data_IF_479644796783
#
_entry.id   IF_479644796783
#
_cell.length_a   1.000
_cell.length_b   1.000
_cell.length_c   1.000
_cell.angle_alpha   90.00
_cell.angle_beta   90.00
_cell.angle_gamma   90.00
#
_symmetry.space_group_name_H-M   'P 1'
#
loop_
_entity.id
_entity.type
_entity.pdbx_description
1 polymer ?
#
# COMPACT_ATOMS: atom_id res chain seq x y z
N UNK A 1 -21.90 -17.89 -8.66
CA UNK A 1 -21.21 -16.14 -8.28
C UNK A 1 -22.07 -16.49 -6.79
N UNK A 2 -20.54 -16.31 -5.98
CA UNK A 2 -20.96 -16.14 -4.68
C UNK A 2 -21.19 -14.64 -4.20
N UNK A 3 -21.14 -14.02 -2.96
CA UNK A 3 -22.35 -12.92 -2.25
C UNK A 3 -20.57 -11.88 -2.33
N UNK A 4 -19.29 -12.41 -2.07
CA UNK A 4 -18.19 -12.03 -2.02
C UNK A 4 -17.72 -11.74 -3.53
N UNK A 5 -18.30 -11.98 -4.49
CA UNK A 5 -18.10 -11.94 -6.09
C UNK A 5 -18.63 -10.93 -6.55
N UNK A 6 -19.99 -10.35 -5.67
CA UNK A 6 -21.08 -9.54 -6.16
C UNK A 6 -20.41 -8.03 -5.42
N UNK A 7 -19.65 -8.16 -3.87
CA UNK A 7 -19.23 -6.96 -3.09
C UNK A 7 -17.85 -6.45 -3.83
N UNK A 8 -17.17 -7.54 -4.47
CA UNK A 8 -15.59 -6.91 -5.58
C UNK A 8 -16.42 -6.19 -6.60
N UNK A 9 -17.10 -6.56 -7.59
CA UNK A 9 -17.66 -5.72 -8.48
C UNK A 9 -18.54 -4.29 -8.10
N UNK A 10 -18.68 -4.46 -6.49
CA UNK A 10 -19.38 -2.82 -5.93
C UNK A 10 -18.93 -1.37 -6.04
N UNK A 11 -17.23 -2.10 -6.04
CA UNK A 11 -15.91 -0.95 -6.27
C UNK A 11 -16.12 -0.36 -7.67
N UNK A 12 -16.24 -1.28 -8.48
CA UNK A 12 -16.45 -0.56 -10.08
C UNK A 12 -17.39 0.32 -10.48
N UNK A 13 -18.59 -0.30 -9.77
CA UNK A 13 -19.96 0.15 -9.83
C UNK A 13 -19.91 1.25 -9.46
N UNK A 14 -19.40 1.74 -8.59
CA UNK A 14 -18.93 2.90 -7.96
C UNK A 14 -18.12 4.10 -8.65
N UNK A 15 -17.72 3.64 -9.78
CA UNK A 15 -16.58 4.39 -10.36
C UNK A 15 -17.41 4.59 -11.99
N UNK A 16 -18.95 4.02 -11.84
CA UNK A 16 -19.84 4.88 -12.69
C UNK A 16 -19.88 3.69 -13.74
N UNK A 17 -19.16 2.60 -14.07
CA UNK A 17 -19.09 1.76 -15.10
C UNK A 17 -20.15 0.41 -14.84
N UNK A 18 -21.41 0.60 -15.56
CA UNK A 18 -22.69 0.05 -15.31
C UNK A 18 -22.07 -1.55 -15.26
N UNK A 19 -22.23 -2.63 -14.59
CA UNK A 19 -22.24 -3.94 -15.06
C UNK A 19 -22.96 -4.49 -15.88
N UNK A 20 -22.32 -4.41 -16.77
CA UNK A 20 -23.10 -5.60 -17.96
C UNK A 20 -22.64 -6.88 -17.81
N UNK A 21 -22.50 -7.64 -16.56
CA UNK A 21 -22.08 -8.91 -16.50
C UNK A 21 -24.05 -9.51 -15.70
N UNK A 22 -24.33 -10.15 -16.75
CA UNK A 22 -25.55 -11.25 -16.77
C UNK A 22 -25.58 -11.44 -15.48
N UNK A 23 -24.14 -12.36 -14.75
CA UNK A 23 -24.65 -13.11 -14.09
C UNK A 23 -24.35 -12.36 -12.50
N UNK A 24 -24.20 -10.95 -12.23
CA UNK A 24 -24.45 -10.27 -11.39
C UNK A 24 -25.59 -9.65 -11.34
N UNK A 25 -26.55 -9.89 -12.55
CA UNK A 25 -28.41 -9.20 -12.27
C UNK A 25 -28.60 -10.92 -12.05
N UNK A 26 -28.57 -12.07 -12.33
CA UNK A 26 -29.14 -12.92 -11.85
C UNK A 26 -28.70 -13.74 -10.79
N UNK A 27 -27.71 -13.06 -9.79
CA UNK A 27 -27.45 -13.40 -8.21
C UNK A 27 -28.57 -12.58 -7.96
N UNK A 28 -28.57 -11.29 -8.23
CA UNK A 28 -29.37 -10.11 -7.45
C UNK A 28 -30.50 -10.87 -7.22
N UNK A 29 -31.53 -11.59 -8.12
CA UNK A 29 -32.60 -12.00 -8.31
C UNK A 29 -32.76 -13.11 -7.64
N UNK A 30 -31.99 -13.67 -6.85
CA UNK A 30 -32.05 -14.92 -6.26
C UNK A 30 -31.51 -15.12 -4.99
N UNK A 31 -30.37 -13.76 -4.54
CA UNK A 31 -29.80 -13.73 -3.21
C UNK A 31 -30.44 -12.39 -2.56
N UNK A 32 -31.19 -12.77 -1.50
CA UNK A 32 -32.36 -11.59 -0.72
C UNK A 32 -31.06 -11.10 0.01
N UNK A 33 -30.25 -11.32 0.93
CA UNK A 33 -28.66 -10.68 1.56
C UNK A 33 -28.07 -9.68 0.50
N UNK A 34 -28.14 -9.78 -0.79
CA UNK A 34 -27.61 -9.08 -2.02
C UNK A 34 -28.58 -8.13 -2.22
N UNK A 35 -29.55 -8.40 -2.42
CA UNK A 35 -31.00 -7.16 -3.26
C UNK A 35 -31.13 -5.67 -1.73
N UNK A 36 -31.42 -6.99 -0.53
CA UNK A 36 -31.24 -5.61 1.07
C UNK A 36 -30.47 -5.00 0.49
N UNK A 37 -29.24 -5.55 0.84
CA UNK A 37 -27.56 -4.40 0.10
C UNK A 37 -27.77 -4.15 -0.40
N UNK A 38 -28.48 -3.87 -1.82
CA UNK A 38 -28.41 -3.17 -2.95
C UNK A 38 -29.37 -2.38 -2.56
N UNK A 39 -30.43 -2.64 -2.47
CA UNK A 39 -31.94 -1.48 -2.00
C UNK A 39 -31.18 -0.21 -0.66
N UNK A 40 -30.57 -0.40 -0.12
CA UNK A 40 -29.75 0.15 0.67
C UNK A 40 -28.81 0.96 0.55
N UNK A 41 -27.77 0.76 -1.03
CA UNK A 41 -26.79 1.10 -1.67
C UNK A 41 -27.95 2.33 -2.12
N UNK A 42 -28.53 1.73 -3.12
CA UNK A 42 -29.53 2.70 -4.09
C UNK A 42 -30.43 3.72 -2.87
N UNK A 43 -30.46 3.63 -1.52
CA UNK A 43 -31.08 4.77 -0.78
C UNK A 43 -30.73 5.52 -0.67
N UNK A 44 -29.03 5.24 -0.43
CA UNK A 44 -28.21 6.26 -0.15
C UNK A 44 -27.93 7.33 -1.28
N UNK A 45 -27.82 6.74 -2.31
CA UNK A 45 -27.51 7.30 -3.81
C UNK A 45 -28.32 8.22 -3.66
N UNK A 46 -29.77 7.47 -3.29
CA UNK A 46 -30.75 8.62 -3.56
C UNK A 46 -30.88 9.99 -2.54
N UNK A 47 -30.83 9.55 -1.26
CA UNK A 47 -31.01 10.63 -0.69
C UNK A 47 -29.56 11.81 -0.59
N UNK A 48 -28.51 11.01 -1.06
CA UNK A 48 -27.57 11.84 -1.94
C UNK A 48 -28.21 12.85 -3.11
N UNK A 49 -28.63 12.39 -3.74
CA UNK A 49 -28.89 12.99 -5.31
C UNK A 49 -30.23 14.05 -4.60
N UNK A 50 -30.65 14.44 -3.82
CA UNK A 50 -32.04 14.70 -3.06
C UNK A 50 -31.19 16.07 -2.48
N UNK A 51 -29.88 15.59 -2.14
CA UNK A 51 -29.43 17.16 -0.96
C UNK A 51 -29.45 18.33 -2.15
N UNK A 52 -29.40 19.44 -1.58
CA UNK A 52 -29.49 20.55 -2.20
C UNK A 52 -28.38 20.77 -3.05
N UNK A 53 -27.97 20.97 -4.43
CA UNK A 53 -26.71 21.58 -4.84
C UNK A 53 -26.20 22.92 -4.33
N UNK A 54 -25.23 22.45 -3.35
CA UNK A 54 -24.93 23.97 -2.76
C UNK A 54 -23.84 24.14 -3.64
N UNK A 55 -23.89 25.59 -4.36
CA UNK A 55 -22.65 26.57 -5.50
C UNK A 55 -21.86 26.64 -4.34
N UNK A 56 -20.48 26.17 -4.52
CA UNK A 56 -19.82 26.51 -4.06
C UNK A 56 -19.28 28.75 -3.49
N UNK A 57 -18.92 29.03 -3.01
CA UNK A 57 -18.53 30.77 -3.31
C UNK A 57 -17.92 30.78 -4.28
N UNK A 58 -18.29 31.55 -4.85
CA UNK A 58 -17.60 31.96 -6.21
C UNK A 58 -15.88 32.63 -5.93
N UNK A 59 -15.83 33.01 -4.50
CA UNK A 59 -14.33 33.12 -3.75
C UNK A 59 -13.78 31.37 -3.09
N UNK A 60 -14.20 30.49 -3.63
CA UNK A 60 -13.76 29.09 -3.02
C UNK A 60 -12.51 28.59 -4.26
N UNK A 61 -12.61 28.65 -5.21
CA UNK A 61 -12.00 28.55 -6.73
C UNK A 61 -10.88 29.13 -6.80
N UNK A 62 -10.73 30.33 -6.69
CA UNK A 62 -9.74 31.39 -6.53
C UNK A 62 -9.04 30.93 -5.13
N UNK A 63 -9.54 30.65 -3.76
CA UNK A 63 -8.64 30.49 -2.65
C UNK A 63 -8.06 29.04 -2.80
N UNK A 64 -8.80 28.15 -3.36
CA UNK A 64 -8.07 26.70 -3.18
C UNK A 64 -6.79 27.14 -4.87
N UNK A 65 -7.10 27.97 -5.75
CA UNK A 65 -6.09 27.69 -6.82
C UNK A 65 -4.75 28.63 -5.97
N UNK A 66 -5.10 29.48 -5.20
CA UNK A 66 -3.85 30.14 -4.36
C UNK A 66 -3.46 29.56 -3.33
N UNK A 67 -3.92 28.65 -2.70
CA UNK A 67 -3.85 27.88 -1.54
C UNK A 67 -2.66 26.32 -2.11
N UNK A 68 -3.00 25.96 -3.82
CA UNK A 68 -2.65 25.05 -4.49
C UNK A 68 -1.06 25.52 -4.66
N UNK A 69 -1.13 27.41 -5.84
CA UNK A 69 -0.42 27.98 -5.80
C UNK A 69 0.73 28.04 -4.59
N UNK A 70 0.54 28.41 -3.72
CA UNK A 70 0.78 29.11 -2.62
C UNK A 70 1.81 27.69 -1.80
N UNK A 71 1.38 26.48 -2.05
CA UNK A 71 1.67 25.33 -1.34
C UNK A 71 2.42 24.23 -2.53
N UNK A 72 2.54 25.19 -3.97
CA UNK A 72 3.67 24.74 -4.64
C UNK A 72 4.57 25.44 -4.43
N UNK A 73 4.49 27.13 -4.25
CA UNK A 73 5.27 27.65 -4.31
C UNK A 73 6.58 27.40 -2.87
N UNK A 74 5.86 27.20 -1.54
CA UNK A 74 6.15 26.48 -0.47
C UNK A 74 7.12 25.19 -0.74
N UNK A 75 6.59 24.37 -1.38
CA UNK A 75 6.62 22.93 -1.87
C UNK A 75 8.42 23.42 -2.85
N UNK A 76 8.03 24.77 -3.64
CA UNK A 76 9.62 25.08 -4.41
C UNK A 76 10.60 25.98 -3.20
N UNK A 77 9.85 26.28 -2.29
CA UNK A 77 11.07 27.79 -1.43
C UNK A 77 11.35 26.94 -0.43
N UNK A 78 10.37 25.26 0.58
CA UNK A 78 11.18 24.57 1.70
C UNK A 78 11.42 23.52 1.30
N UNK A 79 11.95 23.09 -0.14
CA UNK A 79 12.87 21.90 -0.54
C UNK A 79 13.85 22.26 0.32
N UNK A 80 14.66 22.20 1.10
CA UNK A 80 15.64 21.84 1.66
C UNK A 80 16.50 20.49 1.25
N UNK A 81 17.04 20.61 0.07
CA UNK A 81 17.69 19.39 -0.19
C UNK A 81 17.03 17.76 -1.02
N UNK A 82 15.69 18.25 -1.48
CA UNK A 82 15.55 17.22 -2.63
C UNK A 82 16.68 17.09 -3.82
N UNK A 83 17.47 16.63 -3.41
CA UNK A 83 18.57 16.05 -4.58
C UNK A 83 17.77 15.60 -5.49
N UNK A 84 17.92 16.43 -6.82
CA UNK A 84 17.16 15.59 -8.04
C UNK A 84 17.91 14.58 -8.58
N UNK A 85 19.17 13.71 -7.30
CA UNK A 85 19.92 12.83 -7.76
C UNK A 85 19.12 11.68 -7.78
N UNK A 86 19.21 11.13 -9.29
CA UNK A 86 18.20 10.00 -9.09
C UNK A 86 18.96 8.91 -7.75
N UNK A 87 17.75 7.95 -7.80
CA UNK A 87 17.96 6.48 -6.63
C UNK A 87 18.39 5.54 -7.29
N UNK A 88 19.63 4.91 -7.11
CA UNK A 88 20.31 3.86 -7.47
C UNK A 88 19.22 2.69 -7.41
N UNK A 89 19.21 1.91 -7.98
CA UNK A 89 18.38 0.16 -7.96
C UNK A 89 19.27 -0.65 -8.57
N UNK A 90 19.46 -1.75 -8.03
CA UNK A 90 19.71 -3.34 -8.31
C UNK A 90 19.24 -3.90 -8.72
N UNK A 91 18.69 -5.44 -8.66
CA UNK A 91 18.74 -6.66 -8.73
C UNK A 91 19.21 -7.94 -7.57
N UNK A 92 19.03 -7.97 -6.58
CA UNK A 92 20.04 -8.49 -5.98
C UNK A 92 18.85 -10.38 -5.74
N UNK A 93 19.73 -11.51 -5.85
CA UNK A 93 19.26 -12.74 -5.44
C UNK A 93 18.87 -12.66 -4.13
N UNK A 94 17.82 -13.56 -3.59
CA UNK A 94 17.32 -13.63 -2.17
C UNK A 94 16.48 -15.16 -2.16
N UNK A 95 16.35 -16.00 -1.01
CA UNK A 95 15.50 -16.81 -0.69
C UNK A 95 13.81 -17.12 -1.02
N UNK A 96 13.47 -15.46 -1.50
CA UNK A 96 12.50 -15.40 -1.90
C UNK A 96 12.41 -15.12 -3.97
N UNK A 97 12.98 -15.39 -4.25
CA UNK A 97 13.49 -14.96 -5.71
C UNK A 97 14.50 -13.38 -6.19
N UNK A 98 14.32 -12.71 -6.89
CA UNK A 98 15.33 -11.64 -7.28
C UNK A 98 14.42 -10.62 -6.44
N UNK A 99 15.09 -9.59 -5.75
CA UNK A 99 14.72 -8.41 -5.28
C UNK A 99 15.06 -7.03 -6.44
N UNK A 100 14.23 -6.42 -6.09
CA UNK A 100 14.81 -4.54 -6.57
C UNK A 100 15.00 -4.20 -5.18
N UNK A 101 16.29 -3.94 -5.27
CA UNK A 101 16.08 -2.33 -3.94
C UNK A 101 16.72 -1.48 -4.55
N UNK A 102 16.38 -0.22 -4.24
CA UNK A 102 16.41 0.88 -4.62
C UNK A 102 17.25 1.64 -3.41
N UNK A 103 18.23 2.52 -2.81
CA UNK A 103 19.11 3.32 -2.71
C UNK A 103 19.44 4.88 -2.79
N UNK A 104 20.23 5.45 -1.88
CA UNK A 104 20.65 6.64 -2.51
C UNK A 104 21.94 7.25 -0.38
N UNK A 105 22.00 7.87 -0.96
CA UNK A 105 23.24 8.55 0.24
C UNK A 105 22.13 8.54 1.50
N UNK A 106 21.50 8.61 1.71
CA UNK A 106 20.18 8.53 2.95
C UNK A 106 19.78 7.25 3.39
N UNK A 107 20.08 6.19 2.30
CA UNK A 107 19.74 4.97 3.03
C UNK A 107 18.77 4.13 1.90
N UNK A 108 18.27 2.92 2.06
CA UNK A 108 17.58 2.03 1.56
C UNK A 108 16.32 2.92 1.01
N UNK A 109 15.59 3.06 -0.41
CA UNK A 109 14.26 3.64 -0.71
C UNK A 109 13.56 2.81 -1.10
N UNK A 110 13.46 1.74 -1.46
CA UNK A 110 13.06 0.55 -2.08
C UNK A 110 13.61 -0.32 -2.20
N UNK A 111 12.50 -1.72 -1.73
CA UNK A 111 12.47 -3.11 -1.66
C UNK A 111 11.40 -3.63 -1.87
N UNK A 112 11.61 -4.66 -3.19
CA UNK A 112 10.52 -5.34 -3.59
C UNK A 112 10.89 -6.52 -4.58
N UNK A 113 9.84 -7.55 -4.14
CA UNK A 113 9.69 -8.79 -5.16
C UNK A 113 10.09 -8.42 -6.78
N UNK A 114 11.08 -8.88 -7.29
CA UNK A 114 10.92 -8.44 -8.40
C UNK A 114 9.44 -10.17 -9.34
N UNK A 115 9.06 -9.95 -10.34
CA UNK A 115 8.18 -10.40 -10.80
C UNK A 115 8.32 -10.71 -12.32
N UNK A 116 8.86 -9.73 -12.53
CA UNK A 116 9.17 -9.11 -14.20
C UNK A 116 10.84 -9.81 -13.88
N UNK A 117 11.28 -10.48 -15.39
CA UNK A 117 12.77 -10.48 -15.47
C UNK A 117 13.23 -9.51 -16.46
N UNK A 118 12.61 -8.48 -16.40
CA UNK A 118 13.05 -7.26 -17.47
C UNK A 118 13.54 -6.12 -16.49
N UNK A 119 14.39 -5.96 -16.33
CA UNK A 119 15.09 -4.40 -15.26
C UNK A 119 14.48 -3.34 -15.55
N UNK A 120 13.85 -2.63 -16.99
CA UNK A 120 13.12 -1.20 -17.28
C UNK A 120 11.76 -1.97 -16.71
N UNK A 121 10.94 -2.36 -16.88
CA UNK A 121 9.94 -2.69 -16.67
C UNK A 121 10.07 -2.44 -14.86
N UNK A 122 10.67 -3.30 -14.26
CA UNK A 122 11.40 -3.23 -12.62
C UNK A 122 11.29 -1.69 -12.56
N UNK A 123 12.03 -0.77 -13.08
CA UNK A 123 12.86 0.43 -12.96
C UNK A 123 11.53 1.65 -13.07
N UNK A 124 10.95 1.41 -14.39
CA UNK A 124 8.70 1.77 -14.33
C UNK A 124 8.59 1.59 -13.27
N UNK A 125 8.60 0.64 -12.82
CA UNK A 125 7.73 0.63 -11.30
C UNK A 125 8.15 1.22 -10.00
N UNK A 126 9.28 0.58 -9.95
CA UNK A 126 9.98 1.56 -9.03
C UNK A 126 9.82 3.37 -9.30
N UNK A 127 10.46 4.02 -10.26
CA UNK A 127 10.03 5.00 -10.10
C UNK A 127 8.69 5.58 -10.02
N UNK A 128 7.60 5.29 -10.66
CA UNK A 128 6.04 5.51 -9.98
C UNK A 128 5.75 5.24 -8.66
N UNK A 129 6.27 4.46 -7.73
CA UNK A 129 6.38 3.70 -6.39
C UNK A 129 7.05 5.26 -5.78
N UNK A 130 8.45 5.36 -6.38
CA UNK A 130 9.35 6.07 -5.67
C UNK A 130 8.79 7.69 -5.87
N UNK A 131 8.54 8.03 -7.30
CA UNK A 131 7.92 9.21 -7.55
C UNK A 131 9.42 10.00 -7.81
N UNK A 132 10.52 9.24 -8.28
CA UNK A 132 11.86 9.90 -8.80
C UNK A 132 12.12 8.91 -9.32
N UNK A 133 13.04 9.46 -10.66
CA UNK A 133 13.94 8.94 -11.62
C UNK A 133 14.86 7.64 -10.50
N UNK A 134 15.00 6.85 -11.42
CA UNK A 134 15.68 6.04 -10.69
C UNK A 134 17.01 5.36 -11.50
N UNK A 135 17.95 4.80 -11.65
CA UNK A 135 19.22 4.37 -12.75
C UNK A 135 19.77 3.23 -12.13
N UNK A 136 20.04 2.24 -12.49
CA UNK A 136 20.56 0.89 -12.73
C UNK A 136 22.40 0.86 -11.90
N UNK A 137 22.36 0.43 -10.81
CA UNK A 137 24.07 0.32 -10.28
C UNK A 137 24.14 -0.58 -9.57
N UNK A 138 25.59 -0.81 -9.12
CA UNK A 138 25.46 -2.03 -8.49
C UNK A 138 25.09 -2.15 -7.15
N UNK A 139 25.00 -2.68 -6.74
CA UNK A 139 24.66 -2.93 -5.11
C UNK A 139 25.76 -2.69 -4.02
N UNK A 140 25.89 -1.62 -3.12
CA UNK A 140 27.52 -1.38 -2.37
C UNK A 140 27.30 -2.17 -1.40
N UNK A 141 28.72 -2.87 -0.98
CA UNK A 141 28.79 -3.79 0.33
C UNK A 141 27.74 -3.74 1.15
N UNK A 142 27.52 -2.59 1.97
CA UNK A 142 26.12 -2.29 2.94
C UNK A 142 24.68 -2.60 2.37
N UNK A 143 24.79 -2.46 0.94
CA UNK A 143 23.02 -3.09 0.94
C UNK A 143 22.50 -4.28 0.84
N UNK A 144 24.30 -5.41 0.45
CA UNK A 144 24.15 -6.60 0.36
C UNK A 144 24.32 -7.10 1.34
N UNK A 145 25.21 -6.54 2.49
CA UNK A 145 24.94 -7.01 3.88
C UNK A 145 23.54 -7.05 4.81
N UNK A 146 23.13 -5.91 4.62
CA UNK A 146 21.66 -5.44 5.09
C UNK A 146 20.55 -6.34 4.71
N UNK A 147 20.54 -6.60 3.05
CA UNK A 147 19.90 -7.89 2.63
C UNK A 147 20.30 -9.28 3.64
N UNK A 148 21.29 -9.22 3.23
CA UNK A 148 21.86 -10.80 3.91
C UNK A 148 21.41 -10.91 5.56
N UNK A 149 21.93 -9.84 6.08
CA UNK A 149 21.62 -9.72 7.58
C UNK A 149 19.90 -10.08 7.80
N UNK A 150 19.23 -9.14 7.08
CA UNK A 150 17.62 -9.24 7.09
C UNK A 150 16.98 -10.83 6.87
N UNK A 151 17.84 -11.65 6.22
CA UNK A 151 17.18 -12.86 5.71
C UNK A 151 17.60 -13.76 6.67
N UNK A 152 18.47 -13.27 7.61
CA UNK A 152 19.31 -14.49 8.76
C UNK A 152 18.25 -14.27 10.05
N UNK A 153 17.71 -12.87 10.51
CA UNK A 153 16.94 -12.60 11.37
C UNK A 153 15.50 -12.25 11.39
N UNK A 154 15.00 -11.86 10.14
CA UNK A 154 13.90 -11.34 9.56
C UNK A 154 13.72 -10.09 10.36
N UNK A 155 14.49 -9.25 10.30
CA UNK A 155 15.00 -7.86 11.26
C UNK A 155 15.88 -6.43 10.31
N UNK A 156 15.44 -5.51 10.37
CA UNK A 156 16.57 -4.72 9.73
C UNK A 156 16.57 -3.77 10.36
N UNK A 157 17.83 -3.02 10.67
CA UNK A 157 18.18 -1.47 11.22
C UNK A 157 17.32 -0.50 10.72
N UNK A 158 16.32 0.02 11.29
CA UNK A 158 15.90 1.22 10.62
C UNK A 158 16.45 2.52 10.39
N UNK A 159 17.70 2.31 10.85
CA UNK A 159 18.42 3.97 10.40
C UNK A 159 19.22 3.71 9.07
N UNK A 160 19.43 2.46 8.14
CA UNK A 160 19.39 2.07 7.24
C UNK A 160 18.49 2.59 5.99
N UNK A 161 17.37 2.69 6.49
CA UNK A 161 16.06 3.13 5.83
C UNK A 161 16.00 4.73 5.40
N UNK A 162 15.33 4.97 4.46
CA UNK A 162 15.15 6.48 3.80
C UNK A 162 13.33 6.22 3.63
N UNK A 163 12.75 6.89 5.27
CA UNK A 163 11.35 6.73 5.51
C UNK A 163 10.50 8.45 4.90
N UNK A 164 11.63 9.45 4.42
CA UNK A 164 11.73 11.05 3.83
C UNK A 164 10.05 10.89 2.89
N UNK A 165 10.29 9.74 1.78
CA UNK A 165 9.23 9.87 1.33
C UNK A 165 8.05 9.72 1.57
N UNK A 166 7.49 8.82 3.07
CA UNK A 166 6.22 8.53 4.11
C UNK A 166 5.69 9.99 4.38
N UNK A 167 4.31 9.67 4.86
CA UNK A 167 3.36 10.86 5.20
C UNK A 167 3.90 10.23 6.79
N UNK A 168 3.45 11.35 7.57
CA UNK A 168 3.41 10.86 9.10
C UNK A 168 3.06 9.83 9.34
N UNK A 169 1.57 9.31 8.54
CA UNK A 169 0.62 8.49 8.94
C UNK A 169 1.29 6.61 8.77
N UNK A 170 2.08 7.03 7.36
CA UNK A 170 2.45 5.45 6.20
C UNK A 170 3.07 5.20 7.21
N UNK A 171 4.15 6.42 7.89
CA UNK A 171 5.48 6.37 8.55
C UNK A 171 4.82 5.60 9.92
N UNK A 172 4.16 5.88 10.70
CA UNK A 172 3.63 5.39 12.18
C UNK A 172 2.91 4.22 11.67
N UNK A 173 2.13 3.84 11.00
CA UNK A 173 1.40 2.57 10.39
C UNK A 173 2.73 1.26 10.17
N UNK A 174 3.49 1.82 9.34
CA UNK A 174 5.11 0.58 8.75
C UNK A 174 5.83 0.36 10.22
N UNK A 175 6.46 1.41 10.86
CA UNK A 175 7.00 1.30 11.74
C UNK A 175 6.22 1.03 13.27
N UNK A 176 5.03 0.42 13.28
CA UNK A 176 4.22 -0.17 13.94
C UNK A 176 4.00 -1.74 13.68
N UNK A 177 3.87 -1.97 12.49
CA UNK A 177 4.09 -3.15 11.42
C UNK A 177 5.45 -3.41 11.98
N UNK A 178 6.68 -3.04 11.97
CA UNK A 178 7.98 -3.50 12.43
C UNK A 178 7.99 -4.16 13.93
N UNK A 179 7.06 -3.67 14.45
CA UNK A 179 7.41 -4.25 15.91
C UNK A 179 6.44 -6.17 15.88
N UNK A 180 5.81 -6.11 15.01
CA UNK A 180 5.13 -7.32 14.96
C UNK A 180 6.39 -8.44 14.89
N UNK A 181 6.64 -9.46 15.91
CA UNK A 181 7.63 -10.43 15.67
C UNK A 181 7.59 -11.32 14.31
N UNK A 182 8.90 -12.17 13.38
CA UNK A 182 8.47 -12.42 12.84
C UNK A 182 7.51 -14.16 12.98
N UNK A 183 6.85 -14.58 13.22
CA UNK A 183 6.36 -15.58 14.00
C UNK A 183 5.18 -15.09 14.16
N UNK A 184 4.91 -13.77 14.35
CA UNK A 184 3.40 -13.47 14.36
C UNK A 184 2.71 -12.48 13.32
N UNK A 185 1.32 -12.56 13.65
CA UNK A 185 0.75 -11.80 13.06
C UNK A 185 -0.57 -11.00 13.45
N UNK A 186 -0.97 -9.49 13.10
CA UNK A 186 -1.62 -8.69 13.53
C UNK A 186 -3.02 -8.11 12.43
N UNK A 187 -3.74 -7.25 12.95
CA UNK A 187 -4.72 -7.19 12.43
C UNK A 187 -4.53 -5.49 12.00
N UNK A 188 -4.88 -5.26 10.89
CA UNK A 188 -4.91 -3.66 10.33
C UNK A 188 -5.81 -2.80 11.86
N UNK A 189 -6.69 -3.17 11.75
CA UNK A 189 -7.48 -2.66 13.20
C UNK A 189 -6.24 -2.72 14.81
N UNK A 190 -5.98 -3.78 15.02
CA UNK A 190 -4.86 -3.73 15.67
C UNK A 190 -4.03 -2.25 15.27
N UNK A 191 -3.35 -2.26 14.14
CA UNK A 191 -2.08 -1.30 14.05
C UNK A 191 -2.44 0.06 14.17
N UNK A 192 -4.07 0.23 13.56
CA UNK A 192 -4.91 1.21 13.74
C UNK A 192 -4.77 1.81 14.98
N UNK A 193 -5.66 0.87 15.99
CA UNK A 193 -5.46 1.21 17.52
C UNK A 193 -4.42 1.90 18.31
N UNK A 194 -3.43 0.88 18.41
CA UNK A 194 -2.07 1.61 18.39
C UNK A 194 -0.79 2.79 17.99
N UNK A 195 -1.63 2.94 16.84
CA UNK A 195 -1.02 4.58 16.29
C UNK A 195 -1.96 5.88 16.49
N UNK A 196 -3.36 5.30 17.63
CA UNK A 196 -3.93 6.03 18.39
C UNK A 196 -5.00 6.48 17.17
N UNK A 197 -5.46 5.86 16.11
CA UNK A 197 -6.42 5.87 15.32
C UNK A 197 -7.32 4.94 15.03
N UNK A 198 -8.35 4.38 15.99
CA UNK A 198 -8.71 3.42 15.97
C UNK A 198 -10.21 2.58 14.89
N UNK A 199 -10.51 4.03 14.11
CA UNK A 199 -11.07 3.50 12.86
C UNK A 199 -10.73 3.92 11.36
N UNK A 200 -9.16 4.19 11.76
CA UNK A 200 -8.35 4.19 10.88
C UNK A 200 -7.94 2.73 10.09
N UNK A 201 -8.44 1.69 10.67
CA UNK A 201 -8.17 0.29 9.56
C UNK A 201 -7.94 0.34 8.06
N UNK A 202 -8.73 0.75 7.45
CA UNK A 202 -8.12 1.05 5.69
C UNK A 202 -7.46 1.64 5.40
N UNK A 203 -7.56 2.98 6.27
CA UNK A 203 -6.00 3.64 6.10
C UNK A 203 -4.70 3.12 5.97
N UNK A 204 -4.72 1.90 7.25
CA UNK A 204 -3.54 1.26 7.81
C UNK A 204 -3.33 0.43 6.10
N UNK A 205 -4.30 -0.20 6.00
CA UNK A 205 -4.59 -1.13 4.55
C UNK A 205 -4.14 -0.27 3.58
N UNK A 206 -4.18 0.63 3.29
CA UNK A 206 -3.69 1.44 2.16
C UNK A 206 -2.01 1.98 2.15
N UNK A 207 -1.44 2.36 3.59
CA UNK A 207 -0.43 2.31 3.66
C UNK A 207 0.38 1.27 3.78
N UNK A 208 0.12 0.08 3.79
CA UNK A 208 0.39 -1.31 3.83
C UNK A 208 0.81 -1.70 2.01
N UNK A 209 -0.44 -1.35 1.07
CA UNK A 209 -0.30 -1.36 0.07
C UNK A 209 0.72 -0.73 -0.73
N UNK A 210 0.76 0.71 0.04
CA UNK A 210 2.03 1.89 -0.77
C UNK A 210 3.50 1.57 -0.26
N UNK A 211 3.51 0.75 0.70
CA UNK A 211 4.93 0.58 1.04
C UNK A 211 5.89 0.38 0.47
N UNK A 212 6.63 1.27 0.07
CA UNK A 212 8.01 1.24 -0.58
C UNK A 212 9.12 0.22 -0.18
N UNK A 213 9.07 -0.36 1.07
CA UNK A 213 10.02 -0.99 1.57
C UNK A 213 9.63 -2.36 2.16
N UNK A 214 9.18 -3.01 1.35
CA UNK A 214 8.36 -4.39 1.37
C UNK A 214 9.37 -5.55 1.84
N UNK A 215 8.90 -6.45 2.91
CA UNK A 215 9.69 -7.16 3.45
C UNK A 215 10.34 -6.35 4.57
N UNK A 216 11.04 -5.10 4.74
CA UNK A 216 12.16 -4.22 5.56
C UNK A 216 10.85 -4.11 6.97
N UNK A 217 9.89 -3.33 6.26
CA UNK A 217 8.06 -2.91 6.63
C UNK A 217 7.77 -4.71 6.50
N UNK A 218 7.35 -5.00 7.45
CA UNK A 218 6.46 -6.06 7.15
C UNK A 218 5.16 -6.44 7.25
N UNK A 219 4.30 -5.60 6.37
CA UNK A 219 3.30 -5.51 6.05
C UNK A 219 2.51 -7.32 5.59
N UNK A 220 3.05 -7.66 5.31
CA UNK A 220 2.78 -9.32 4.91
C UNK A 220 2.64 -10.13 6.54
N UNK A 221 3.09 -9.58 7.94
CA UNK A 221 2.11 -9.46 9.01
C UNK A 221 1.52 -9.52 9.44
N UNK A 222 0.19 -8.16 8.32
CA UNK A 222 -0.87 -7.51 8.91
C UNK A 222 -1.75 -8.14 7.78
N UNK A 223 -2.80 -8.64 8.56
CA UNK A 223 -3.79 -9.30 8.17
C UNK A 223 -4.92 -8.90 8.69
N UNK A 224 -6.51 -9.58 8.00
CA UNK A 224 -7.36 -8.93 8.64
C UNK A 224 -8.03 -9.45 9.72
N UNK A 225 -9.34 -9.16 10.03
CA UNK A 225 -9.76 -9.15 11.76
C UNK A 225 -10.02 -10.50 11.93
N UNK A 226 -9.57 -11.32 10.80
CA UNK A 226 -10.73 -12.95 11.01
C UNK A 226 -9.07 -13.62 10.59
N UNK A 227 -8.00 -12.86 10.87
CA UNK A 227 -6.44 -13.50 10.14
C UNK A 227 -6.20 -14.54 9.28
N UNK A 228 -7.56 -13.98 7.74
CA UNK A 228 -7.05 -13.93 6.01
C UNK A 228 -6.06 -13.17 5.95
N UNK A 229 -5.55 -13.54 4.64
CA UNK A 229 -3.54 -13.65 4.17
C UNK A 229 -4.53 -12.37 2.97
N UNK A 230 -5.89 -12.04 3.25
CA UNK A 230 -6.20 -11.04 1.77
C UNK A 230 -5.09 -9.92 1.74
N UNK A 231 -5.29 -9.65 0.38
CA UNK A 231 -4.83 -8.43 -0.88
C UNK A 231 -3.22 -7.82 -0.09
N UNK A 232 -2.32 -8.69 -0.93
CA UNK A 232 -0.95 -8.49 -0.67
C UNK A 232 -0.40 -8.31 -1.99
N UNK A 233 0.43 -7.23 -2.30
CA UNK A 233 0.74 -6.60 -3.54
C UNK A 233 1.90 -7.40 -4.53
N UNK A 234 2.12 -8.54 -3.67
CA UNK A 234 2.81 -10.13 -4.44
C UNK A 234 2.32 -10.98 -4.62
N UNK A 235 0.74 -10.82 -4.12
CA UNK A 235 -0.34 -12.16 -4.02
C UNK A 235 0.15 -13.13 -2.84
N UNK A 236 -1.21 -13.29 -2.59
CA UNK A 236 -1.55 -14.41 -0.83
C UNK A 236 -0.57 -15.41 -1.00
N UNK A 237 -0.09 -16.20 -2.32
CA UNK A 237 0.96 -17.25 -2.26
C UNK A 237 2.15 -17.02 -1.57
N UNK A 238 2.73 -15.56 -2.15
CA UNK A 238 4.07 -15.19 -1.92
C UNK A 238 3.91 -14.65 0.16
N UNK A 239 3.03 -13.95 0.18
CA UNK A 239 2.71 -13.87 1.47
C UNK A 239 2.85 -14.94 2.69
N UNK A 240 1.87 -16.04 2.54
CA UNK A 240 1.81 -17.11 2.89
C UNK A 240 3.29 -17.81 3.06
N UNK A 241 4.28 -17.55 1.63
CA UNK A 241 5.20 -18.38 1.94
C UNK A 241 6.53 -17.64 2.68
N UNK A 242 6.38 -16.15 2.76
CA UNK A 242 7.56 -15.19 3.90
C UNK A 242 6.94 -15.64 5.01
N UNK A 243 5.54 -15.77 5.29
CA UNK A 243 5.48 -15.88 6.51
C UNK A 243 5.49 -17.55 7.21
N UNK A 244 5.97 -18.43 6.72
CA UNK A 244 6.11 -20.07 6.52
C UNK A 244 7.45 -20.16 7.08
N UNK A 245 8.13 -19.10 5.89
CA UNK A 245 9.85 -18.93 6.01
C UNK A 245 10.06 -18.37 7.42
N UNK A 246 9.30 -17.08 7.97
CA UNK A 246 9.36 -16.73 8.77
C UNK A 246 8.89 -17.64 10.49
N UNK A 247 8.78 -18.61 10.21
CA UNK A 247 7.87 -19.90 11.25
C UNK A 247 6.78 -19.84 11.74
N UNK A 248 5.76 -18.89 11.02
CA UNK A 248 4.38 -18.15 11.02
C UNK A 248 3.46 -19.50 11.21
N UNK A 249 2.84 -20.40 12.02
CA UNK A 249 1.92 -21.54 11.68
C UNK A 249 0.60 -20.88 11.94
N UNK A 250 -0.11 -20.72 10.72
CA UNK A 250 -1.50 -20.28 11.04
C UNK A 250 -2.11 -21.68 12.12
N UNK A 251 -2.77 -20.87 13.15
CA UNK A 251 -3.85 -22.22 14.10
C UNK A 251 -4.96 -21.73 13.24
N UNK A 252 -5.38 -23.33 12.84
CA UNK A 252 -6.27 -23.85 12.58
C UNK A 252 -7.56 -23.89 13.27
#
# INVERSE_FOLDING_TARGET
MRCSDVEALWDEMREGIEPRNDHVVAHLRRCRDCQDMYAQFEGVAYCLSCLPIVEPPQSLVPRILDHIKSSVRTRRAGTNGSSTSPDSLALLDSPLGTLAIGWRKAGITFVGIARENDFETIRTLVERRLRRPVVPADAPAWVRETVAAFFATWRVDERVLDVSGLTVFERAALEKAAEIPPDEVRSYGWIAREIGHPQAARAVGQAMARNPLALFFPCHRVVDANGGLHNYGYGVDVKARILRMEGYRAVR
#
